data_IF_155038253783
#
_entry.id   IF_155038253783
#
_cell.length_a   1.000
_cell.length_b   1.000
_cell.length_c   1.000
_cell.angle_alpha   90.00
_cell.angle_beta   90.00
_cell.angle_gamma   90.00
#
_symmetry.space_group_name_H-M   'P 1'
#
loop_
_entity.id
_entity.type
_entity.pdbx_description
1 polymer ?
#
# COMPACT_ATOMS: atom_id res chain seq x y z
N UNK A 1 -80.80 -35.18 -26.50
CA UNK A 1 -80.59 -33.99 -25.69
C UNK A 1 -78.87 -33.92 -25.29
N UNK A 2 -77.88 -33.17 -25.30
CA UNK A 2 -76.56 -33.40 -25.34
C UNK A 2 -76.51 -32.49 -24.65
N UNK A 3 -76.02 -32.63 -23.25
CA UNK A 3 -75.36 -31.32 -22.34
C UNK A 3 -73.64 -30.96 -22.63
N UNK A 4 -73.51 -30.02 -22.99
CA UNK A 4 -72.24 -29.65 -23.69
C UNK A 4 -71.88 -28.64 -21.67
N UNK A 5 -70.32 -29.37 -21.50
CA UNK A 5 -70.05 -29.13 -19.96
C UNK A 5 -68.70 -28.08 -20.75
N UNK A 6 -68.44 -26.87 -20.07
CA UNK A 6 -67.01 -25.90 -20.84
C UNK A 6 -66.16 -25.70 -19.85
N UNK A 7 -65.35 -26.17 -19.77
CA UNK A 7 -63.98 -26.25 -18.58
C UNK A 7 -63.18 -25.26 -18.93
N UNK A 8 -63.39 -24.44 -18.39
CA UNK A 8 -62.73 -23.01 -18.28
C UNK A 8 -61.52 -23.22 -17.80
N UNK A 9 -60.27 -23.14 -18.33
CA UNK A 9 -58.84 -23.19 -18.35
C UNK A 9 -58.50 -21.60 -17.90
N UNK A 10 -58.16 -21.65 -16.40
CA UNK A 10 -57.28 -20.45 -15.69
C UNK A 10 -55.80 -20.54 -16.30
N UNK A 11 -55.42 -19.93 -17.08
CA UNK A 11 -53.95 -19.56 -17.14
C UNK A 11 -53.36 -18.51 -16.12
N UNK A 12 -52.47 -19.34 -15.33
CA UNK A 12 -51.50 -18.45 -14.10
C UNK A 12 -50.60 -17.68 -14.66
N UNK A 13 -50.45 -16.32 -14.86
CA UNK A 13 -49.47 -15.90 -15.38
C UNK A 13 -48.49 -15.57 -14.03
N UNK A 14 -47.04 -16.09 -14.26
CA UNK A 14 -46.48 -16.17 -13.10
C UNK A 14 -45.49 -14.70 -13.49
N UNK A 15 -45.51 -13.18 -12.77
CA UNK A 15 -44.57 -12.95 -12.98
C UNK A 15 -43.30 -13.04 -12.32
N UNK A 16 -42.24 -13.31 -12.63
CA UNK A 16 -40.82 -13.32 -12.18
C UNK A 16 -40.44 -12.01 -11.52
N UNK A 17 -40.31 -11.22 -10.37
CA UNK A 17 -40.14 -10.24 -10.60
C UNK A 17 -37.90 -10.31 -10.03
N UNK A 18 -37.71 -9.78 -11.21
CA UNK A 18 -35.72 -9.86 -10.72
C UNK A 18 -35.67 -8.74 -9.94
N UNK A 19 -35.19 -9.33 -8.87
CA UNK A 19 -34.55 -8.54 -7.71
C UNK A 19 -33.06 -8.28 -7.92
N UNK A 20 -32.74 -7.02 -8.34
CA UNK A 20 -31.55 -6.40 -8.58
C UNK A 20 -30.96 -6.43 -7.64
N UNK A 21 -30.12 -6.60 -7.01
CA UNK A 21 -28.81 -6.86 -5.70
C UNK A 21 -27.84 -5.85 -5.99
N UNK A 22 -27.86 -4.31 -5.95
CA UNK A 22 -26.62 -3.75 -6.10
C UNK A 22 -25.73 -3.99 -5.25
N UNK A 23 -24.46 -4.50 -5.77
CA UNK A 23 -23.25 -4.70 -4.50
C UNK A 23 -22.39 -2.59 -4.08
N UNK A 24 -22.69 -2.88 -3.14
CA UNK A 24 -22.04 -1.98 -2.08
C UNK A 24 -21.03 -2.07 -2.56
N UNK A 25 -19.91 -0.82 -3.43
CA UNK A 25 -18.08 -1.04 -3.32
C UNK A 25 -18.06 -0.48 -1.64
N UNK A 26 -17.02 -1.07 -0.55
CA UNK A 26 -16.59 -0.53 -0.05
C UNK A 26 -15.61 0.20 -0.58
N UNK A 27 -15.42 1.01 -0.16
CA UNK A 27 -13.83 2.21 -0.68
C UNK A 27 -12.77 1.29 -0.32
N UNK A 28 -11.61 1.18 -1.28
CA UNK A 28 -10.70 1.03 -1.12
C UNK A 28 -10.19 1.65 0.64
N UNK A 29 -9.05 1.01 1.43
CA UNK A 29 -8.58 1.56 2.90
C UNK A 29 -7.11 1.99 2.30
N UNK A 30 -6.68 3.13 2.61
CA UNK A 30 -5.52 3.17 2.35
C UNK A 30 -4.47 3.56 3.53
N UNK A 31 -3.17 2.79 4.23
CA UNK A 31 -2.75 2.68 5.06
C UNK A 31 -2.04 3.78 4.40
N UNK A 32 -1.55 4.89 5.08
CA UNK A 32 -0.37 5.78 4.81
C UNK A 32 0.78 6.15 6.27
N UNK A 33 1.83 6.03 6.01
CA UNK A 33 2.89 6.56 6.68
C UNK A 33 3.13 7.94 6.13
N UNK A 34 3.27 9.03 7.23
CA UNK A 34 4.00 10.58 7.13
C UNK A 34 4.74 10.80 8.23
N UNK A 35 4.94 9.89 9.45
CA UNK A 35 6.21 10.06 10.18
C UNK A 35 6.14 11.38 11.03
N UNK A 36 5.22 12.15 10.59
CA UNK A 36 4.72 13.24 11.22
C UNK A 36 4.53 13.29 12.51
N UNK A 37 3.51 12.47 12.92
CA UNK A 37 3.45 11.63 14.29
C UNK A 37 4.31 11.57 15.93
N UNK A 38 5.52 10.98 14.91
CA UNK A 38 6.24 10.21 15.43
C UNK A 38 7.51 11.51 16.52
N UNK A 39 8.41 11.15 16.78
CA UNK A 39 9.47 12.03 17.43
C UNK A 39 10.68 11.84 16.86
N UNK A 40 11.47 12.82 16.09
CA UNK A 40 12.66 12.85 16.38
C UNK A 40 13.34 11.91 17.00
N UNK A 41 14.84 11.17 16.28
CA UNK A 41 15.43 10.13 17.02
C UNK A 41 15.21 8.72 16.03
N UNK A 42 16.26 7.93 16.59
CA UNK A 42 16.21 6.73 17.10
C UNK A 42 15.00 5.95 17.07
N UNK A 43 14.32 4.84 16.07
CA UNK A 43 13.10 4.21 16.24
C UNK A 43 13.76 2.77 15.93
N UNK A 44 14.58 2.80 16.18
CA UNK A 44 15.24 0.89 16.12
C UNK A 44 14.93 -0.23 14.83
N UNK A 45 15.43 -1.06 14.83
CA UNK A 45 15.12 -2.32 13.69
C UNK A 45 13.94 -2.67 13.10
N UNK A 46 13.10 -2.10 13.89
CA UNK A 46 11.75 -2.16 13.86
C UNK A 46 10.86 -0.68 13.59
N UNK A 47 10.21 0.11 12.87
CA UNK A 47 9.53 1.15 12.48
C UNK A 47 7.78 0.44 12.45
N UNK A 48 6.67 1.04 13.27
CA UNK A 48 5.36 1.40 12.49
C UNK A 48 4.67 2.62 12.57
N UNK A 49 4.12 3.49 11.23
CA UNK A 49 3.25 4.09 11.14
C UNK A 49 2.22 4.06 10.52
N UNK A 50 1.23 4.45 10.43
CA UNK A 50 0.35 4.98 10.10
C UNK A 50 -0.50 3.39 9.45
N UNK A 51 -0.35 2.29 9.98
CA UNK A 51 -0.49 1.05 9.86
C UNK A 51 0.46 -0.12 8.56
N UNK A 52 1.81 1.07 8.72
CA UNK A 52 2.51 0.57 7.73
C UNK A 52 4.00 0.09 8.70
N UNK A 53 4.56 -0.61 8.31
CA UNK A 53 5.43 -1.60 9.52
C UNK A 53 6.88 -2.05 8.43
N UNK A 54 7.87 -0.97 8.94
CA UNK A 54 9.13 -1.52 8.36
C UNK A 54 10.00 -2.15 9.54
N UNK A 55 10.83 -3.14 8.36
CA UNK A 55 11.72 -4.12 8.81
C UNK A 55 12.75 -4.32 7.91
N UNK A 56 13.37 -5.19 8.71
CA UNK A 56 14.47 -5.91 7.82
C UNK A 56 15.23 -4.92 7.38
N UNK A 57 15.80 -4.06 7.94
CA UNK A 57 16.81 -2.95 7.12
C UNK A 57 18.07 -3.33 6.98
N UNK A 58 18.89 -3.09 5.60
CA UNK A 58 20.62 -3.73 5.67
C UNK A 58 20.99 -1.89 4.69
N UNK A 59 21.80 -1.47 6.00
CA UNK A 59 22.79 -0.01 5.51
C UNK A 59 24.34 -0.84 4.74
N UNK A 60 24.50 -1.85 4.40
CA UNK A 60 25.71 -2.60 3.86
C UNK A 60 27.00 -1.68 4.36
N UNK A 61 26.68 -1.70 6.33
CA UNK A 61 27.44 -1.60 7.10
C UNK A 61 27.72 -2.61 7.86
N UNK A 62 29.40 -2.98 7.89
CA UNK A 62 29.70 -4.22 8.93
C UNK A 62 29.58 -4.34 10.24
N UNK A 63 29.35 -4.86 10.81
CA UNK A 63 29.99 -4.68 12.52
C UNK A 63 28.48 -3.33 12.76
N UNK A 64 27.78 -2.96 12.26
CA UNK A 64 26.87 -2.10 12.72
C UNK A 64 25.20 -2.11 12.81
N UNK A 65 24.26 -2.09 13.96
CA UNK A 65 22.90 -2.63 14.16
C UNK A 65 22.57 -1.64 13.23
N UNK A 66 21.33 -1.86 12.14
CA UNK A 66 20.71 -0.59 11.41
C UNK A 66 19.48 -0.92 12.19
N UNK A 67 19.40 0.50 11.84
CA UNK A 67 18.18 1.54 12.66
C UNK A 67 17.52 2.41 11.85
N UNK A 68 16.13 2.66 12.06
CA UNK A 68 15.08 3.92 11.34
C UNK A 68 16.01 4.56 11.79
N UNK A 69 15.50 6.11 11.75
CA UNK A 69 15.12 6.82 12.04
C UNK A 69 14.29 7.97 11.48
N UNK A 70 13.77 9.10 12.54
CA UNK A 70 12.50 10.18 12.09
C UNK A 70 13.64 10.66 12.67
N UNK A 71 13.70 11.85 10.68
CA UNK A 71 14.17 12.88 10.88
C UNK A 71 13.29 14.50 10.53
N UNK A 72 13.47 15.72 11.59
CA UNK A 72 13.04 16.28 11.00
C UNK A 72 13.51 17.35 9.78
N UNK A 73 12.73 18.21 9.07
CA UNK A 73 13.40 19.29 8.32
C UNK A 73 12.18 20.08 8.12
N UNK A 74 12.82 21.21 8.55
CA UNK A 74 11.93 22.57 7.66
C UNK A 74 11.15 22.45 6.50
N UNK A 75 9.64 23.13 6.20
CA UNK A 75 8.78 22.35 5.83
C UNK A 75 9.52 23.30 4.26
N UNK A 76 10.03 24.35 4.40
CA UNK A 76 10.66 25.46 3.33
C UNK A 76 11.76 24.74 2.18
N UNK A 77 12.38 23.80 2.90
CA UNK A 77 13.51 22.85 2.40
C UNK A 77 12.85 22.22 1.03
N UNK A 78 12.02 21.51 1.34
CA UNK A 78 10.92 20.82 0.39
C UNK A 78 9.63 21.33 -0.17
N UNK A 79 9.76 20.67 -0.92
CA UNK A 79 8.18 21.19 -2.19
C UNK A 79 6.50 20.93 -0.77
N UNK A 80 5.89 21.33 -1.86
CA UNK A 80 4.36 20.63 -1.42
C UNK A 80 4.51 19.25 -1.26
N UNK A 81 5.54 18.24 -1.66
CA UNK A 81 5.89 16.88 -1.62
C UNK A 81 6.14 16.36 -0.77
N UNK A 82 6.67 17.10 0.34
CA UNK A 82 6.95 16.84 1.91
C UNK A 82 5.56 16.99 2.50
N UNK A 83 5.49 16.06 3.46
CA UNK A 83 4.72 16.02 5.05
C UNK A 83 5.40 16.64 6.04
N UNK A 84 5.21 17.48 6.84
CA UNK A 84 5.85 18.18 7.86
C UNK A 84 5.06 17.89 9.29
N UNK A 85 6.40 17.52 10.18
CA UNK A 85 7.71 17.93 9.95
C UNK A 85 8.69 16.87 9.99
N UNK A 86 8.63 15.38 9.84
CA UNK A 86 9.34 14.19 9.66
C UNK A 86 9.36 13.83 8.19
N UNK A 87 10.64 12.70 8.36
CA UNK A 87 10.28 11.80 7.27
C UNK A 87 11.47 10.70 8.15
N UNK A 88 11.39 9.78 7.40
CA UNK A 88 12.20 8.49 7.57
C UNK A 88 13.51 8.41 7.13
N UNK A 89 14.51 8.43 7.90
CA UNK A 89 16.07 7.75 7.51
C UNK A 89 17.03 6.63 8.37
N UNK A 90 17.88 6.28 8.15
CA UNK A 90 18.44 5.23 8.34
C UNK A 90 19.65 5.49 9.09
N UNK A 91 20.13 4.61 10.06
CA UNK A 91 20.93 4.98 10.55
C UNK A 91 21.13 6.43 12.05
N UNK A 92 21.96 7.13 11.69
CA UNK A 92 22.02 8.09 12.24
C UNK A 92 21.15 9.62 11.86
N UNK A 93 20.99 10.14 13.08
CA UNK A 93 20.00 11.66 12.37
C UNK A 93 20.75 12.74 12.70
N UNK A 94 20.19 13.78 12.44
CA UNK A 94 20.65 15.34 12.72
C UNK A 94 19.72 16.17 13.76
N UNK A 95 20.16 16.69 14.99
CA UNK A 95 18.87 17.39 16.02
C UNK A 95 18.43 18.34 15.30
N UNK A 96 16.92 18.55 14.83
CA UNK A 96 16.89 19.96 14.87
C UNK A 96 16.43 20.02 13.64
N UNK A 97 16.20 21.18 13.14
CA UNK A 97 15.48 21.42 11.62
C UNK A 97 16.55 21.01 10.48
N UNK A 98 17.84 20.87 10.66
CA UNK A 98 19.22 20.27 9.77
C UNK A 98 18.34 19.18 9.06
N UNK A 99 18.53 18.79 8.22
CA UNK A 99 18.41 17.42 7.38
C UNK A 99 19.21 16.12 6.79
N UNK A 100 18.73 15.04 7.35
CA UNK A 100 20.44 14.03 6.93
C UNK A 100 19.57 13.03 6.27
N UNK A 101 20.30 12.70 5.26
CA UNK A 101 19.96 11.20 4.09
C UNK A 101 20.85 10.04 4.78
N UNK A 102 20.55 9.06 5.56
CA UNK A 102 20.50 8.08 5.88
C UNK A 102 21.38 7.15 5.21
N UNK A 103 22.25 6.20 5.03
CA UNK A 103 23.36 5.33 4.52
C UNK A 103 21.78 4.23 4.48
N UNK A 104 21.21 3.60 3.00
CA UNK A 104 20.44 2.78 2.68
C UNK A 104 20.75 1.87 1.54
N UNK A 105 20.42 0.31 1.97
CA UNK A 105 20.93 -0.97 0.96
C UNK A 105 19.44 -1.64 1.03
N UNK A 106 18.68 -1.79 1.44
CA UNK A 106 17.17 -2.18 1.37
C UNK A 106 16.57 -2.36 3.00
N UNK A 107 14.96 -2.60 2.65
CA UNK A 107 14.09 -2.32 3.39
C UNK A 107 13.19 -2.92 3.15
N UNK A 108 12.50 -3.86 3.97
CA UNK A 108 10.72 -4.61 3.99
C UNK A 108 9.68 -3.87 4.17
N UNK A 109 8.64 -3.39 3.58
CA UNK A 109 7.50 -2.95 4.15
C UNK A 109 5.81 -3.61 3.80
N UNK A 110 5.73 -3.81 5.34
CA UNK A 110 4.35 -4.37 5.11
C UNK A 110 3.14 -3.93 5.93
N UNK A 111 1.75 -3.96 5.41
CA UNK A 111 0.64 -3.56 6.00
C UNK A 111 0.06 -4.41 6.99
N UNK A 112 -0.96 -4.25 6.99
CA UNK A 112 -1.83 -5.10 7.95
C UNK A 112 -2.94 -6.01 6.99
N UNK A 113 -2.94 -5.24 6.07
CA UNK A 113 -3.33 -6.34 5.25
C UNK A 113 -2.87 -6.47 3.53
N UNK A 114 -3.18 -7.45 2.45
CA UNK A 114 -2.48 -7.10 1.62
C UNK A 114 -2.83 -6.21 0.48
N UNK A 115 -1.96 -5.53 0.07
CA UNK A 115 -2.03 -4.24 -0.66
C UNK A 115 -2.71 -4.45 -2.14
N UNK A 116 -2.76 -3.88 -2.98
CA UNK A 116 -3.19 -3.68 -4.32
C UNK A 116 -2.60 -2.81 -5.34
N UNK A 117 -1.78 -1.60 -4.53
CA UNK A 117 -1.21 -0.32 -5.08
C UNK A 117 -0.62 0.21 -4.06
N UNK A 118 1.56 0.65 -4.25
CA UNK A 118 1.82 1.42 -3.42
C UNK A 118 2.65 2.18 -4.05
N UNK A 119 3.16 3.75 -3.52
CA UNK A 119 3.39 4.58 -3.54
C UNK A 119 4.57 4.83 -2.43
N UNK A 120 6.32 5.43 -2.97
CA UNK A 120 6.33 6.02 -1.88
C UNK A 120 7.39 7.36 -2.89
N UNK A 121 7.50 8.65 -1.58
CA UNK A 121 7.71 9.84 -2.09
C UNK A 121 9.56 9.25 -1.32
N UNK A 122 10.42 9.54 -2.23
CA UNK A 122 12.30 9.72 -1.83
C UNK A 122 12.68 10.67 -2.30
N UNK A 123 13.16 10.95 -1.61
CA UNK A 123 14.36 12.34 -1.38
C UNK A 123 15.87 12.19 -0.99
N UNK A 124 16.59 12.56 -1.59
CA UNK A 124 18.00 12.32 -2.01
C UNK A 124 18.46 13.65 -2.06
N UNK A 125 20.30 14.04 -2.00
CA UNK A 125 20.77 15.29 -2.20
C UNK A 125 22.16 15.11 -3.35
N UNK A 126 21.81 16.11 -4.61
CA UNK A 126 22.47 15.85 -6.00
C UNK A 126 23.82 15.85 -5.82
N UNK A 127 24.69 15.61 -4.58
CA UNK A 127 26.35 15.60 -4.16
C UNK A 127 26.77 14.22 -5.25
N UNK A 128 26.50 13.62 -6.12
CA UNK A 128 27.24 13.30 -7.15
C UNK A 128 26.68 12.46 -8.11
N UNK A 129 26.51 12.15 -9.62
CA UNK A 129 25.69 11.65 -10.39
C UNK A 129 26.70 9.95 -9.84
N UNK A 130 25.15 9.39 -9.36
CA UNK A 130 25.53 8.08 -8.75
C UNK A 130 24.59 6.84 -10.28
N UNK A 131 25.33 6.08 -10.57
CA UNK A 131 24.67 4.94 -11.64
C UNK A 131 23.73 3.87 -10.79
N UNK A 132 23.60 4.36 -9.30
CA UNK A 132 22.84 3.42 -8.87
C UNK A 132 21.49 3.74 -9.04
N UNK A 133 20.61 2.48 -8.64
CA UNK A 133 19.46 2.71 -8.49
C UNK A 133 18.41 1.78 -7.80
N UNK A 134 17.38 2.25 -6.93
CA UNK A 134 16.56 1.82 -6.28
C UNK A 134 14.98 1.04 -7.21
N UNK A 135 14.91 -0.23 -6.55
CA UNK A 135 13.85 -1.08 -6.95
C UNK A 135 12.96 -0.61 -5.97
N UNK A 136 11.76 -0.82 -6.51
CA UNK A 136 10.74 -1.55 -5.54
C UNK A 136 9.95 -2.85 -5.73
N UNK A 137 9.87 -3.80 -5.53
CA UNK A 137 9.22 -4.91 -5.33
C UNK A 137 8.32 -5.11 -4.58
N UNK A 138 7.21 -5.53 -5.10
CA UNK A 138 5.92 -6.39 -4.80
C UNK A 138 5.86 -7.50 -4.17
N UNK A 139 5.67 -8.34 -3.05
CA UNK A 139 5.76 -9.70 -2.72
C UNK A 139 4.80 -10.55 -2.82
N UNK A 140 4.50 -11.43 -3.25
CA UNK A 140 3.04 -12.33 -2.84
C UNK A 140 3.47 -13.19 -1.81
N UNK A 141 4.04 -13.58 -0.41
CA UNK A 141 4.87 -14.60 0.56
C UNK A 141 5.96 -14.15 -0.03
N UNK A 142 7.06 -14.91 -0.89
CA UNK A 142 8.98 -14.83 -1.19
C UNK A 142 8.59 -14.80 -2.79
N UNK A 143 7.53 -14.40 -3.34
CA UNK A 143 7.46 -14.04 -5.33
C UNK A 143 7.13 -13.07 -5.43
N UNK A 144 8.36 -12.30 -6.21
CA UNK A 144 7.72 -10.86 -6.64
C UNK A 144 7.01 -11.27 -7.84
N UNK A 145 5.07 -10.36 -7.37
CA UNK A 145 4.53 -10.16 -8.38
C UNK A 145 4.39 -9.26 -9.35
N UNK A 146 5.28 -7.90 -8.71
CA UNK A 146 5.59 -6.68 -10.18
C UNK A 146 7.05 -5.94 -8.74
N UNK A 147 7.29 -5.21 -10.11
CA UNK A 147 8.45 -4.43 -9.51
C UNK A 147 8.66 -2.81 -10.59
N UNK A 148 9.16 -1.79 -9.67
CA UNK A 148 9.45 -0.82 -10.41
C UNK A 148 10.67 -0.32 -9.92
N UNK A 149 11.64 0.04 -11.15
CA UNK A 149 12.96 0.76 -11.26
C UNK A 149 12.98 2.04 -11.22
N UNK A 150 14.03 2.95 -10.39
CA UNK A 150 14.15 4.67 -10.71
C UNK A 150 15.76 4.57 -10.26
N UNK A 151 16.51 5.07 -11.59
CA UNK A 151 17.85 5.31 -11.46
C UNK A 151 17.90 7.05 -10.72
N UNK A 152 18.65 6.98 -9.61
CA UNK A 152 19.14 8.56 -9.21
C UNK A 152 19.47 9.45 -9.83
N UNK A 153 19.96 9.19 -10.83
CA UNK A 153 20.04 10.37 -11.94
C UNK A 153 19.01 10.60 -12.65
N UNK A 154 17.60 10.42 -12.45
CA UNK A 154 16.25 10.46 -12.91
C UNK A 154 15.58 11.29 -11.63
N UNK A 155 15.98 11.26 -10.51
CA UNK A 155 15.49 12.44 -9.78
C UNK A 155 15.71 13.67 -10.11
N UNK A 156 13.99 14.58 -9.73
CA UNK A 156 14.36 15.76 -10.14
C UNK A 156 14.35 17.08 -8.70
N UNK A 157 15.58 17.54 -9.57
CA UNK A 157 15.70 19.04 -8.38
C UNK A 157 14.24 19.45 -7.89
N UNK A 158 14.39 19.48 -6.46
CA UNK A 158 13.33 20.18 -5.34
C UNK A 158 14.19 21.19 -4.66
N UNK A 159 13.17 22.67 -4.55
CA UNK A 159 14.08 23.61 -3.76
C UNK A 159 15.10 24.40 -4.07
N UNK A 160 15.84 24.82 -3.13
CA UNK A 160 17.26 25.32 -3.28
C UNK A 160 18.23 25.19 -2.83
N UNK A 161 18.30 23.50 -2.40
CA UNK A 161 19.35 23.21 -1.47
C UNK A 161 20.16 22.21 -2.45
N UNK A 162 19.71 22.05 -3.62
CA UNK A 162 20.02 20.50 -4.40
C UNK A 162 19.71 19.60 -3.94
N UNK A 163 18.47 19.57 -3.13
CA UNK A 163 17.89 17.96 -3.06
C UNK A 163 16.90 17.72 -4.28
N UNK A 164 16.62 16.40 -4.70
CA UNK A 164 16.37 15.64 -5.92
C UNK A 164 14.99 14.92 -4.60
N UNK A 165 14.07 14.74 -5.62
CA UNK A 165 13.10 13.49 -4.81
C UNK A 165 12.86 12.18 -6.64
N UNK A 166 12.23 11.60 -5.88
CA UNK A 166 11.43 11.27 -7.14
C UNK A 166 10.52 10.04 -5.91
N UNK A 167 9.34 9.72 -6.91
CA UNK A 167 8.17 8.76 -6.74
C UNK A 167 8.61 7.78 -7.59
N UNK A 168 8.07 6.73 -6.32
CA UNK A 168 8.07 5.40 -6.62
C UNK A 168 6.99 4.35 -6.41
N UNK A 169 6.34 3.93 -7.38
CA UNK A 169 4.80 3.27 -7.03
C UNK A 169 4.76 2.11 -8.26
N UNK A 170 4.09 1.14 -7.77
CA UNK A 170 3.32 0.00 -7.98
C UNK A 170 1.84 0.22 -8.22
N UNK A 171 1.03 -0.53 -8.98
CA UNK A 171 -0.87 -0.03 -8.80
C UNK A 171 -0.92 -2.02 -9.61
N UNK A 172 -2.53 -2.48 -9.59
CA UNK A 172 -2.65 -2.98 -10.16
C UNK A 172 -2.02 -4.48 -9.58
N UNK A 173 -1.81 -4.20 -9.02
CA UNK A 173 -1.37 -6.10 -8.44
C UNK A 173 -1.54 -6.80 -6.72
N UNK A 174 -1.90 -7.71 -6.72
CA UNK A 174 -2.07 -8.08 -4.73
C UNK A 174 -0.80 -8.36 -4.50
N UNK A 175 -0.54 -7.95 -3.23
CA UNK A 175 0.87 -8.27 -2.86
C UNK A 175 0.28 -8.20 -0.71
N UNK A 176 1.47 -8.81 -0.32
CA UNK A 176 1.32 -8.39 0.84
C UNK A 176 2.56 -7.94 1.64
N UNK A 177 3.69 -7.88 0.96
CA UNK A 177 5.14 -7.47 1.32
C UNK A 177 5.51 -6.35 -0.25
N UNK A 178 6.11 -4.95 0.38
CA UNK A 178 7.38 -4.30 -0.80
C UNK A 178 8.53 -4.94 -0.20
N UNK A 179 9.46 -4.61 -0.81
CA UNK A 179 11.12 -4.48 -0.92
C UNK A 179 11.64 -3.16 -1.48
N UNK A 180 12.24 -2.59 -0.98
CA UNK A 180 12.84 -1.18 -1.55
C UNK A 180 14.34 -2.13 -1.43
N UNK A 181 14.78 -1.51 -2.72
CA UNK A 181 16.42 -2.03 -2.58
C UNK A 181 16.98 -1.17 -3.61
N UNK A 182 18.20 -1.03 -2.81
CA UNK A 182 19.67 0.04 -3.58
C UNK A 182 20.19 -0.96 -4.19
N UNK A 183 20.50 -0.39 -5.74
CA UNK A 183 21.74 -1.37 -6.35
C UNK A 183 22.15 -0.91 -7.46
N UNK A 184 23.23 -0.99 -7.60
CA UNK A 184 24.24 -0.54 -8.72
C UNK A 184 25.57 -0.58 -8.36
N UNK A 185 26.43 0.13 -9.14
CA UNK A 185 28.06 -0.37 -9.51
C UNK A 185 28.97 0.66 -7.93
N UNK A 186 28.22 1.83 -7.74
CA UNK A 186 28.91 2.80 -6.64
C UNK A 186 28.42 2.51 -5.23
N UNK A 187 29.56 2.46 -4.64
CA UNK A 187 29.88 2.06 -2.94
C UNK A 187 28.66 0.73 -2.65
N UNK A 188 28.57 -0.40 -3.49
CA UNK A 188 27.96 -1.42 -3.27
C UNK A 188 26.29 -1.06 -3.05
N UNK A 189 26.26 -0.44 -4.18
CA UNK A 189 25.23 -0.09 -5.04
C UNK A 189 24.45 0.97 -3.65
N UNK A 190 25.13 1.29 -2.68
CA UNK A 190 24.49 1.87 -1.35
C UNK A 190 23.97 3.61 -1.99
N UNK A 191 22.45 3.93 -1.48
CA UNK A 191 22.60 5.47 -1.56
C UNK A 191 22.00 6.19 -0.64
N UNK A 192 21.92 7.00 -0.48
CA UNK A 192 21.74 8.19 1.03
C UNK A 192 20.58 9.00 0.44
N UNK A 193 19.09 8.28 1.41
CA UNK A 193 17.93 8.79 1.12
C UNK A 193 16.50 9.17 2.39
N UNK A 194 15.65 9.80 1.92
CA UNK A 194 14.61 9.91 2.86
C UNK A 194 13.51 9.44 2.14
N UNK A 195 12.55 8.93 2.93
CA UNK A 195 11.03 8.65 2.64
C UNK A 195 10.43 8.62 3.47
N UNK A 196 9.27 9.34 2.41
CA UNK A 196 7.71 10.57 3.11
C UNK A 196 6.76 9.91 2.06
N UNK A 197 5.55 9.92 2.73
CA UNK A 197 4.41 9.61 2.20
C UNK A 197 4.06 8.50 1.52
N UNK A 198 4.47 7.13 2.75
CA UNK A 198 4.29 5.75 2.14
C UNK A 198 2.95 5.30 2.52
N UNK A 199 2.44 5.21 0.98
CA UNK A 199 0.97 4.87 0.89
C UNK A 199 0.92 3.45 0.63
N UNK A 200 0.41 2.51 1.49
CA UNK A 200 -0.14 1.31 0.56
C UNK A 200 -2.05 0.96 0.25
N UNK A 201 -2.57 0.81 -0.79
CA UNK A 201 -3.87 0.69 -1.06
C UNK A 201 -4.59 -0.91 -0.70
N UNK A 202 -5.53 -0.77 0.49
CA UNK A 202 -5.35 -2.29 0.79
C UNK A 202 -6.41 -2.79 0.42
N UNK A 203 -6.49 -4.16 -0.34
CA UNK A 203 -7.69 -4.98 -0.45
C UNK A 203 -8.99 -5.13 0.42
N UNK A 204 -9.99 -4.27 0.54
CA UNK A 204 -10.87 -4.45 1.14
C UNK A 204 -11.57 -5.57 1.15
N UNK A 205 -11.58 -7.08 1.79
CA UNK A 205 -12.40 -8.04 1.84
C UNK A 205 -13.53 -8.03 1.36
N UNK A 206 -14.33 -7.86 0.14
CA UNK A 206 -15.92 -8.17 -0.42
C UNK A 206 -16.30 -8.98 0.79
N UNK A 207 -17.31 -8.73 1.84
CA UNK A 207 -17.61 -9.54 2.54
C UNK A 207 -18.54 -10.42 1.47
N UNK A 208 -18.82 -11.60 1.54
CA UNK A 208 -19.20 -12.37 0.69
C UNK A 208 -20.73 -12.22 1.19
N UNK A 209 -21.51 -12.08 0.14
CA UNK A 209 -23.22 -11.64 0.20
C UNK A 209 -23.76 -12.96 1.25
N UNK A 210 -24.48 -12.60 2.65
CA UNK A 210 -24.39 -13.18 3.70
C UNK A 210 -25.62 -14.34 3.21
N UNK A 211 -26.06 -14.39 2.13
CA UNK A 211 -27.52 -14.93 1.78
C UNK A 211 -27.34 -15.29 0.00
N UNK A 212 -27.47 -16.78 0.12
CA UNK A 212 -27.80 -18.09 -0.55
C UNK A 212 -28.44 -18.88 0.40
N UNK A 213 -28.00 -19.18 1.33
CA UNK A 213 -28.57 -20.39 2.49
C UNK A 213 -30.06 -20.07 2.79
N UNK A 214 -30.31 -18.63 3.12
CA UNK A 214 -31.59 -18.07 3.91
C UNK A 214 -32.96 -18.38 2.78
N UNK A 215 -32.54 -18.10 1.38
CA UNK A 215 -33.38 -18.16 0.51
C UNK A 215 -33.90 -19.39 0.29
N UNK A 216 -33.04 -20.71 0.48
CA UNK A 216 -33.73 -22.03 -0.06
C UNK A 216 -34.22 -22.53 1.43
N UNK A 217 -33.95 -21.48 2.36
CA UNK A 217 -34.92 -22.21 3.54
C UNK A 217 -36.53 -21.68 3.93
N UNK A 218 -36.81 -20.89 2.78
CA UNK A 218 -38.07 -20.20 3.28
C UNK A 218 -38.54 -20.63 1.87
N UNK A 219 -38.52 -21.18 0.74
CA UNK A 219 -38.60 -22.03 -0.24
C UNK A 219 -39.43 -23.55 0.36
N UNK A 220 -38.40 -24.01 1.22
CA UNK A 220 -38.80 -25.47 1.66
C UNK A 220 -39.95 -25.23 2.09
N UNK A 221 -40.31 -24.06 3.43
CA UNK A 221 -41.62 -23.78 4.32
C UNK A 221 -42.63 -24.24 3.45
N UNK A 222 -42.56 -22.98 2.10
CA UNK A 222 -43.93 -22.95 1.29
C UNK A 222 -44.57 -24.18 0.70
N UNK A 223 -43.67 -25.15 0.34
CA UNK A 223 -44.06 -26.45 -0.23
C UNK A 223 -44.49 -27.72 0.60
N UNK A 224 -44.24 -27.47 1.68
CA UNK A 224 -44.96 -28.50 2.87
C UNK A 224 -46.13 -28.30 3.26
N UNK A 225 -46.82 -26.85 3.15
CA UNK A 225 -48.21 -26.73 3.77
C UNK A 225 -49.29 -26.87 2.43
N UNK A 226 -49.34 -27.28 1.52
CA UNK A 226 -50.17 -27.92 0.43
C UNK A 226 -50.46 -29.37 0.16
N UNK A 227 -50.10 -29.87 1.25
CA UNK A 227 -51.21 -31.41 0.99
C UNK A 227 -51.98 -31.36 2.38
N UNK A 228 -52.91 -31.09 2.69
CA UNK A 228 -53.88 -31.63 3.28
C UNK A 228 -55.19 -31.35 2.56
#
# INVERSE_FOLDING_TARGET
MLNAVRVCCIAGLSVAGTLSFGAISSGAIAAVATFDSLSEGTAGTTLTDGGITFFDLDQRLADTIPSFSIESAAPELFDSSFSAPNYLSFGSFAEGEEFGFGRFGSTRIAAGTPGTAASLDLFSLLFSPSSNALTLEALLGETVVASTSVALSAFEPIGEDGLVRQTVAIADVTFDQLRLIASGPDDDGVVFIGLDNVRIEETTSVPEPASVASILAIGALLIGIRRR
#
